data_IF_097100839558
#
_entry.id   IF_097100839558
#
_cell.length_a   1.000
_cell.length_b   1.000
_cell.length_c   1.000
_cell.angle_alpha   90.00
_cell.angle_beta   90.00
_cell.angle_gamma   90.00
#
_symmetry.space_group_name_H-M   'P 1'
#
loop_
_entity.id
_entity.type
_entity.pdbx_description
1 polymer ?
#
# COMPACT_ATOMS: atom_id res chain seq x y z
N UNK A 1 25.91 10.17 19.63
CA UNK A 1 25.59 9.41 20.78
C UNK A 1 24.70 7.97 19.89
N UNK A 2 24.88 7.25 19.87
CA UNK A 2 24.01 6.08 19.24
C UNK A 2 22.61 5.88 20.34
N UNK A 3 21.42 6.73 19.47
CA UNK A 3 20.30 6.57 20.31
C UNK A 3 19.88 4.27 20.27
N UNK A 4 20.16 4.52 21.30
CA UNK A 4 19.37 2.93 21.93
C UNK A 4 18.35 2.45 21.30
N UNK A 5 18.12 1.98 20.16
CA UNK A 5 16.55 1.65 19.17
C UNK A 5 15.70 0.96 20.48
N UNK A 6 15.31 1.85 21.32
CA UNK A 6 14.46 1.17 22.58
C UNK A 6 13.23 0.10 21.92
N UNK A 7 12.64 0.66 20.63
CA UNK A 7 11.67 0.15 20.50
C UNK A 7 11.68 -0.82 19.28
N UNK A 8 13.53 -0.94 19.01
CA UNK A 8 13.90 -2.04 18.32
C UNK A 8 13.46 -3.31 18.21
N UNK A 9 12.99 -4.00 19.81
CA UNK A 9 12.84 -5.24 20.22
C UNK A 9 11.63 -5.60 19.98
N UNK A 10 11.15 -4.69 19.74
CA UNK A 10 9.13 -4.85 20.00
C UNK A 10 8.68 -5.27 18.19
N UNK A 11 8.22 -6.79 19.05
CA UNK A 11 7.94 -7.54 17.36
C UNK A 11 6.61 -6.74 16.58
N UNK A 12 5.72 -5.92 17.16
CA UNK A 12 4.92 -5.07 16.71
C UNK A 12 5.49 -3.83 15.79
N UNK A 13 6.76 -3.41 16.60
CA UNK A 13 6.95 -2.49 15.62
C UNK A 13 8.34 -2.96 15.03
N UNK A 14 8.80 -4.39 15.08
CA UNK A 14 9.63 -4.20 13.56
C UNK A 14 8.56 -5.08 12.21
N UNK A 15 7.58 -5.70 12.78
CA UNK A 15 6.35 -6.12 11.67
C UNK A 15 5.94 -4.87 10.82
N UNK A 16 5.80 -3.83 11.30
CA UNK A 16 5.31 -2.63 11.07
C UNK A 16 6.08 -1.80 10.01
N UNK A 17 7.71 -2.01 10.85
CA UNK A 17 9.07 -1.39 9.83
C UNK A 17 9.24 -2.18 8.53
N UNK A 18 8.93 -3.70 8.51
CA UNK A 18 9.07 -4.80 7.72
C UNK A 18 7.47 -4.41 6.38
N UNK A 19 6.78 -3.91 6.83
CA UNK A 19 5.50 -3.36 5.90
C UNK A 19 5.70 -2.21 5.75
N UNK A 20 6.35 -1.29 6.01
CA UNK A 20 6.64 0.19 5.43
C UNK A 20 7.81 -0.39 4.48
N UNK A 21 8.74 -0.90 4.81
CA UNK A 21 9.75 -1.17 4.14
C UNK A 21 8.93 -1.66 2.63
N UNK A 22 8.55 -2.88 2.66
CA UNK A 22 7.97 -3.45 1.50
C UNK A 22 7.08 -2.60 0.84
N UNK A 23 6.56 -1.88 1.37
CA UNK A 23 5.22 -0.57 0.33
C UNK A 23 6.33 0.34 -0.01
N UNK A 24 7.33 0.78 0.54
CA UNK A 24 8.11 1.78 -0.56
C UNK A 24 9.15 1.01 -1.89
N UNK A 25 9.64 0.09 -1.03
CA UNK A 25 10.06 -0.62 -2.24
C UNK A 25 9.22 -1.28 -3.61
N UNK A 26 8.04 -1.56 -3.32
CA UNK A 26 6.96 -1.94 -4.10
C UNK A 26 6.37 -0.21 -4.82
N UNK A 27 6.24 0.51 -4.32
CA UNK A 27 6.20 1.91 -4.83
C UNK A 27 6.95 2.64 -5.51
N UNK A 28 8.09 2.62 -4.99
CA UNK A 28 9.67 2.92 -5.85
C UNK A 28 9.28 1.71 -7.39
N UNK A 29 9.13 0.87 -6.83
CA UNK A 29 8.94 -0.33 -8.28
C UNK A 29 7.98 0.14 -9.61
N UNK A 30 6.65 0.60 -8.83
CA UNK A 30 5.47 0.65 -9.61
C UNK A 30 5.70 2.17 -10.05
N UNK A 31 6.47 3.11 -9.40
CA UNK A 31 6.08 4.92 -10.24
C UNK A 31 7.69 4.72 -11.32
N UNK A 32 8.66 3.64 -11.17
CA UNK A 32 9.45 3.26 -11.93
C UNK A 32 8.98 2.37 -13.47
N UNK A 33 8.08 2.32 -13.29
CA UNK A 33 7.41 1.16 -14.10
C UNK A 33 6.33 2.29 -15.01
N UNK A 34 6.04 2.88 -14.25
CA UNK A 34 5.05 4.03 -15.01
C UNK A 34 5.86 5.03 -15.75
N UNK A 35 7.17 4.89 -14.98
CA UNK A 35 7.76 6.30 -16.29
C UNK A 35 7.64 7.65 -15.22
N UNK A 36 6.88 7.94 -14.30
CA UNK A 36 6.21 8.92 -13.14
C UNK A 36 7.42 9.71 -13.17
N UNK A 37 7.49 10.99 -12.84
CA UNK A 37 8.50 11.74 -12.05
C UNK A 37 8.04 11.81 -10.55
N UNK A 38 8.92 11.60 -9.83
CA UNK A 38 8.79 11.46 -8.11
C UNK A 38 8.18 12.85 -7.50
N UNK A 39 8.34 13.89 -8.27
CA UNK A 39 7.85 15.53 -8.28
C UNK A 39 6.52 15.39 -8.60
N UNK A 40 5.64 14.23 -9.76
CA UNK A 40 4.37 14.80 -9.91
C UNK A 40 3.54 15.35 -9.15
N UNK A 41 2.85 15.98 -8.99
CA UNK A 41 2.28 17.16 -7.91
C UNK A 41 0.61 15.64 -7.59
N UNK A 42 0.43 15.01 -8.49
CA UNK A 42 -0.65 14.18 -8.49
C UNK A 42 -0.29 13.05 -7.50
N UNK A 43 1.12 12.77 -7.27
CA UNK A 43 1.56 11.73 -6.52
C UNK A 43 0.95 12.24 -4.67
N UNK A 44 1.27 13.28 -4.55
CA UNK A 44 0.76 13.94 -3.23
C UNK A 44 -0.71 13.36 -2.65
N UNK A 45 -1.52 13.87 -3.79
CA UNK A 45 -2.88 13.64 -3.59
C UNK A 45 -3.31 12.16 -3.71
N UNK A 46 -2.60 11.50 -4.36
CA UNK A 46 -2.61 9.85 -4.39
C UNK A 46 -2.36 8.64 -3.29
N UNK A 47 -0.93 9.45 -2.80
CA UNK A 47 -0.68 9.16 -1.85
C UNK A 47 -0.96 9.31 -0.90
N UNK A 48 -1.89 10.64 -0.33
CA UNK A 48 -2.50 10.72 0.83
C UNK A 48 -3.84 9.91 0.88
N UNK A 49 -4.74 9.75 -0.18
CA UNK A 49 -6.05 8.94 -0.56
C UNK A 49 -5.74 7.46 -0.56
N UNK A 50 -4.38 6.96 -0.89
CA UNK A 50 -4.54 5.69 -0.71
C UNK A 50 -3.98 5.02 0.80
N UNK A 51 -3.24 6.43 1.49
CA UNK A 51 -3.08 5.87 3.22
C UNK A 51 -4.27 6.04 4.10
N UNK A 52 -5.15 6.69 3.79
CA UNK A 52 -6.50 6.83 4.27
C UNK A 52 -7.50 5.82 3.93
N UNK A 53 -7.41 5.18 2.66
CA UNK A 53 -8.41 3.45 2.24
C UNK A 53 -7.66 2.71 3.11
N UNK A 54 -6.32 2.80 2.54
CA UNK A 54 -5.33 1.32 3.37
C UNK A 54 -5.66 1.54 5.22
N UNK A 55 -5.61 2.18 5.73
CA UNK A 55 -5.91 2.73 7.02
C UNK A 55 -7.57 2.03 7.60
N UNK A 56 -8.26 2.63 6.71
CA UNK A 56 -9.83 2.36 7.00
C UNK A 56 -10.29 0.40 6.37
N UNK A 57 -9.22 0.54 5.41
CA UNK A 57 -9.71 -1.53 5.13
C UNK A 57 -8.81 -2.03 5.68
N UNK A 58 -7.52 -1.97 6.09
CA UNK A 58 -6.45 -2.98 6.62
C UNK A 58 -7.23 -3.59 8.17
N UNK A 59 -7.48 -2.82 8.67
CA UNK A 59 -8.56 -4.01 9.92
C UNK A 59 -9.32 -4.59 9.43
N UNK A 60 -10.53 -4.58 8.28
CA UNK A 60 -11.14 -5.07 8.38
C UNK A 60 -11.08 -6.72 6.97
N UNK A 61 -10.32 -6.03 6.15
CA UNK A 61 -9.05 -7.11 5.49
C UNK A 61 -8.47 -8.55 6.38
N UNK A 62 -7.99 -7.74 7.91
CA UNK A 62 -7.38 -8.89 8.71
C UNK A 62 -8.31 -9.13 9.49
N UNK A 63 -9.55 -8.82 9.27
CA UNK A 63 -10.56 -9.63 10.67
C UNK A 63 -11.33 -10.25 9.79
N UNK A 64 -11.39 -10.46 8.51
CA UNK A 64 -11.63 -11.42 7.34
C UNK A 64 -10.81 -12.26 6.43
N UNK A 65 -9.78 -12.52 6.78
CA UNK A 65 -7.96 -12.86 7.10
C UNK A 65 -7.99 -12.95 5.51
N UNK A 66 -8.65 -12.45 4.93
CA UNK A 66 -8.03 -11.58 3.24
C UNK A 66 -6.86 -11.08 3.51
N UNK A 67 -5.90 -10.39 4.53
CA UNK A 67 -4.83 -10.31 4.50
C UNK A 67 -4.45 -11.09 6.05
N UNK A 68 -2.96 -11.87 6.43
CA UNK A 68 -2.57 -12.30 7.15
C UNK A 68 -1.12 -11.84 6.90
N UNK A 69 -0.59 -11.42 6.47
CA UNK A 69 0.93 -11.33 6.68
C UNK A 69 1.53 -9.84 6.63
N UNK A 70 2.79 -9.58 6.35
CA UNK A 70 3.30 -8.16 5.99
C UNK A 70 3.03 -7.73 4.53
N UNK A 71 3.63 -9.22 3.73
CA UNK A 71 3.09 -9.09 2.14
C UNK A 71 1.30 -8.98 1.63
N UNK A 72 0.73 -9.21 1.91
CA UNK A 72 -0.59 -9.41 2.40
C UNK A 72 -0.89 -7.92 2.48
N UNK A 73 -0.65 -7.08 3.63
CA UNK A 73 -0.74 -5.54 4.05
C UNK A 73 -0.28 -4.75 2.55
N UNK A 74 0.94 -4.91 2.22
CA UNK A 74 1.44 -4.31 0.97
C UNK A 74 0.90 -4.63 0.12
N UNK A 75 0.49 -5.85 -0.35
CA UNK A 75 -0.58 -6.07 -1.88
C UNK A 75 -1.82 -5.02 -1.77
N UNK A 76 -2.30 -4.92 -0.35
CA UNK A 76 -3.80 -4.32 -0.06
C UNK A 76 -3.20 -3.10 0.27
N UNK A 77 -2.38 -2.24 0.37
CA UNK A 77 -1.78 -1.00 0.00
C UNK A 77 -1.43 -0.50 -1.55
N UNK A 78 -1.29 -1.36 -2.35
CA UNK A 78 -0.43 -1.29 -3.30
C UNK A 78 -1.58 -1.18 -4.96
N UNK A 79 -2.86 -2.27 -3.76
CA UNK A 79 -4.32 -1.55 -4.67
C UNK A 79 -5.16 -0.68 -4.37
N UNK A 80 -4.96 0.02 -3.03
CA UNK A 80 -5.32 1.29 -2.66
C UNK A 80 -4.69 2.00 -3.64
N UNK A 81 -3.39 2.24 -3.95
CA UNK A 81 -2.11 3.38 -4.47
C UNK A 81 -2.94 3.18 -5.90
N UNK A 82 -2.70 2.28 -6.39
CA UNK A 82 -3.68 1.69 -7.85
C UNK A 82 -4.89 2.69 -8.10
N UNK A 83 -5.68 2.38 -7.41
CA UNK A 83 -7.30 3.03 -7.80
C UNK A 83 -6.96 4.62 -7.59
N UNK A 84 -6.05 5.11 -6.32
CA UNK A 84 -6.06 6.66 -6.21
C UNK A 84 -5.10 6.98 -7.20
N UNK A 85 -4.01 6.48 -7.56
CA UNK A 85 -3.27 6.94 -8.82
C UNK A 85 -4.65 7.31 -9.91
N UNK A 86 -5.57 6.60 -10.22
CA UNK A 86 -6.24 6.36 -11.24
C UNK A 86 -7.17 7.53 -11.63
N UNK A 87 -7.59 7.30 -10.09
CA UNK A 87 -8.52 8.49 -9.69
C UNK A 87 -7.96 10.11 -10.22
N UNK A 88 -6.52 10.42 -9.90
CA UNK A 88 -6.09 11.41 -9.64
C UNK A 88 -5.33 11.37 -11.39
N UNK A 89 -5.70 10.94 -12.74
CA UNK A 89 -5.98 10.74 -14.25
C UNK A 89 -4.04 9.77 -14.31
N UNK A 90 -3.70 9.23 -13.35
CA UNK A 90 -2.42 8.42 -13.61
C UNK A 90 -2.71 7.06 -13.66
N UNK A 91 -2.78 6.87 -15.44
CA UNK A 91 -3.24 5.53 -16.03
C UNK A 91 -2.22 4.19 -15.52
N UNK A 92 -2.49 3.46 -14.77
CA UNK A 92 -1.88 2.09 -14.11
C UNK A 92 -2.56 0.90 -15.03
N UNK A 93 -1.54 0.60 -15.36
CA UNK A 93 -1.98 -1.05 -15.92
C UNK A 93 -2.44 -1.97 -15.10
N UNK A 94 -3.48 -2.82 -15.63
CA UNK A 94 -3.88 -3.66 -14.88
C UNK A 94 -2.91 -4.99 -14.28
N UNK A 95 -2.00 -5.26 -15.52
CA UNK A 95 -0.95 -6.02 -15.05
C UNK A 95 -0.31 -6.09 -13.68
N UNK A 96 -0.31 -4.63 -13.41
CA UNK A 96 0.53 -4.15 -12.24
C UNK A 96 -0.35 -3.66 -11.18
N UNK A 97 -1.42 -3.85 -11.13
CA UNK A 97 -2.63 -3.67 -10.36
C UNK A 97 -3.18 -5.07 -9.85
N UNK A 98 -2.58 -6.36 -10.30
CA UNK A 98 -2.79 -7.38 -9.79
C UNK A 98 -2.66 -8.51 -9.62
N UNK A 99 -2.35 -9.16 -8.54
CA UNK A 99 -1.53 -10.36 -8.03
C UNK A 99 -2.20 -11.28 -7.19
N UNK A 100 -3.79 -10.49 -6.75
CA UNK A 100 -4.52 -11.34 -5.10
C UNK A 100 -5.72 -10.89 -5.72
N UNK A 101 -6.63 -11.42 -6.48
CA UNK A 101 -8.06 -11.45 -6.68
C UNK A 101 -8.72 -11.38 -5.51
N UNK A 102 -8.28 -11.86 -4.61
CA UNK A 102 -9.36 -11.97 -3.14
C UNK A 102 -8.87 -10.34 -2.74
N UNK A 103 -7.95 -9.84 -2.82
CA UNK A 103 -7.98 -8.11 -2.21
C UNK A 103 -8.77 -7.47 -2.62
N UNK A 104 -8.52 -7.99 -4.25
CA UNK A 104 -8.98 -7.03 -5.40
C UNK A 104 -10.74 -6.46 -5.65
N UNK A 105 -11.59 -8.24 -5.22
CA UNK A 105 -13.00 -8.48 -5.12
C UNK A 105 -13.31 -7.65 -3.47
N UNK A 106 -12.29 -7.69 -2.46
CA UNK A 106 -12.45 -7.34 -1.26
C UNK A 106 -12.54 -5.73 -1.54
N UNK A 107 -11.56 -5.08 -2.16
CA UNK A 107 -11.87 -3.39 -2.09
C UNK A 107 -12.60 -2.97 -2.94
N UNK A 108 -13.41 -3.56 -3.81
CA UNK A 108 -14.19 -3.47 -4.68
C UNK A 108 -15.53 -3.10 -3.85
N UNK A 109 -15.75 -4.16 -3.03
CA UNK A 109 -17.04 -3.96 -2.01
C UNK A 109 -17.15 -3.08 -1.11
N UNK A 110 -15.72 -2.81 -0.43
CA UNK A 110 -15.89 -1.69 0.87
C UNK A 110 -15.61 -0.48 0.15
N UNK A 111 -15.00 0.00 -1.31
CA UNK A 111 -15.04 0.95 -1.34
C UNK A 111 -16.62 1.15 -2.21
N UNK A 112 -17.65 0.75 -2.06
CA UNK A 112 -18.84 0.87 -3.10
C UNK A 112 -19.50 1.80 -2.18
#
# INVERSE_FOLDING_TARGET
>A
MPTQDEWGHDPTVQMMRRIFSLMENSQKDLLRDLNISLFDPRLRRARSRARDLFEQTWPLAMQKEIVSNERGATLLYMHCLAHTLSLNGIEVPEQVSSKDERIAMFLRKELR
#
